data_IF_477859479778
#
_entry.id   IF_477859479778
#
_cell.length_a   1.000
_cell.length_b   1.000
_cell.length_c   1.000
_cell.angle_alpha   90.00
_cell.angle_beta   90.00
_cell.angle_gamma   90.00
#
_symmetry.space_group_name_H-M   'P 1'
#
loop_
_entity.id
_entity.type
_entity.pdbx_description
1 polymer ?
2 polymer ?
3 water ?
#
# COMPACT_ATOMS: atom_id res chain seq x y z
N UNK A 4 -30.25 4.36 13.84
CA UNK A 4 -30.40 3.16 13.04
C UNK A 4 -30.19 1.89 13.88
N UNK A 5 -31.13 0.95 13.78
CA UNK A 5 -30.97 -0.31 14.48
C UNK A 5 -30.16 -1.30 13.65
N UNK A 6 -30.30 -1.27 12.33
CA UNK A 6 -29.67 -2.24 11.45
C UNK A 6 -28.49 -1.62 10.71
N UNK A 7 -27.59 -2.49 10.25
CA UNK A 7 -26.48 -2.11 9.40
C UNK A 7 -26.14 -3.31 8.52
N UNK A 8 -25.40 -3.05 7.44
CA UNK A 8 -25.14 -4.09 6.46
C UNK A 8 -23.76 -3.91 5.84
N UNK A 9 -23.15 -5.02 5.48
CA UNK A 9 -21.93 -5.04 4.70
C UNK A 9 -22.18 -5.89 3.46
N UNK A 10 -22.01 -5.29 2.28
CA UNK A 10 -22.21 -5.98 1.01
C UNK A 10 -20.85 -6.33 0.42
N UNK A 11 -20.72 -7.56 -0.07
CA UNK A 11 -19.45 -8.08 -0.56
C UNK A 11 -19.60 -8.47 -2.03
N UNK A 12 -18.71 -7.95 -2.88
CA UNK A 12 -18.69 -8.30 -4.30
C UNK A 12 -17.28 -8.76 -4.65
N UNK A 13 -17.21 -9.67 -5.62
CA UNK A 13 -15.95 -10.27 -6.06
C UNK A 13 -15.60 -9.74 -7.45
N UNK A 14 -14.35 -9.33 -7.61
CA UNK A 14 -13.81 -8.94 -8.91
C UNK A 14 -12.72 -9.91 -9.32
N UNK A 15 -12.52 -10.02 -10.63
CA UNK A 15 -11.43 -10.82 -11.18
C UNK A 15 -10.62 -9.94 -12.13
N UNK A 16 -9.36 -9.71 -11.78
CA UNK A 16 -8.41 -9.07 -12.66
C UNK A 16 -7.48 -10.13 -13.23
N UNK A 17 -6.93 -9.85 -14.40
CA UNK A 17 -6.04 -10.82 -15.02
C UNK A 17 -5.49 -10.29 -16.33
N UNK A 18 -4.56 -11.05 -16.88
CA UNK A 18 -4.04 -10.72 -18.19
C UNK A 18 -3.46 -11.96 -18.84
N UNK A 19 -3.42 -11.92 -20.17
CA UNK A 19 -2.70 -12.90 -20.97
C UNK A 19 -1.68 -12.15 -21.82
N UNK A 20 -0.57 -12.83 -22.10
CA UNK A 20 0.51 -12.23 -22.86
C UNK A 20 1.23 -13.32 -23.64
N UNK A 21 1.41 -13.11 -24.94
CA UNK A 21 1.95 -14.13 -25.82
C UNK A 21 3.05 -13.55 -26.68
N UNK A 22 4.18 -14.26 -26.76
CA UNK A 22 5.27 -13.84 -27.63
C UNK A 22 4.85 -13.97 -29.09
N UNK A 23 5.01 -12.90 -29.85
CA UNK A 23 4.79 -12.96 -31.28
C UNK A 23 5.93 -13.71 -31.95
N UNK A 24 5.62 -14.51 -32.97
CA UNK A 24 6.67 -15.24 -33.65
C UNK A 24 7.51 -14.35 -34.54
N UNK A 25 7.03 -13.14 -34.85
CA UNK A 25 7.85 -12.11 -35.49
C UNK A 25 7.45 -10.78 -34.85
N UNK A 26 8.42 -10.00 -34.37
CA UNK A 26 8.08 -8.68 -33.81
C UNK A 26 7.60 -7.72 -34.88
N UNK A 27 6.75 -6.78 -34.47
CA UNK A 27 6.34 -5.73 -35.37
C UNK A 27 7.54 -4.84 -35.73
N UNK A 28 7.32 -3.95 -36.69
CA UNK A 28 8.40 -3.09 -37.15
C UNK A 28 8.86 -2.13 -36.06
N UNK A 29 8.02 -1.88 -35.05
CA UNK A 29 8.43 -1.06 -33.92
C UNK A 29 9.28 -1.82 -32.91
N UNK A 30 9.36 -3.15 -33.02
CA UNK A 30 10.02 -3.95 -32.02
C UNK A 30 9.11 -4.53 -30.96
N UNK A 31 7.79 -4.44 -31.15
CA UNK A 31 6.86 -5.04 -30.19
C UNK A 31 6.98 -6.56 -30.27
N UNK A 32 7.43 -7.18 -29.20
CA UNK A 32 7.65 -8.62 -29.18
C UNK A 32 6.47 -9.40 -28.63
N UNK A 33 5.46 -8.74 -28.07
CA UNK A 33 4.39 -9.42 -27.35
C UNK A 33 3.05 -8.82 -27.69
N UNK A 34 2.03 -9.68 -27.76
CA UNK A 34 0.63 -9.28 -27.72
C UNK A 34 0.07 -9.64 -26.36
N UNK A 35 -0.57 -8.69 -25.69
CA UNK A 35 -1.16 -8.97 -24.39
C UNK A 35 -2.54 -8.34 -24.28
N UNK A 36 -3.28 -8.83 -23.29
CA UNK A 36 -4.63 -8.34 -23.00
C UNK A 36 -4.84 -8.39 -21.50
N UNK A 37 -5.22 -7.26 -20.91
CA UNK A 37 -5.52 -7.15 -19.49
C UNK A 37 -7.01 -6.86 -19.34
N UNK A 38 -7.61 -7.34 -18.24
CA UNK A 38 -9.04 -7.22 -18.09
C UNK A 38 -9.42 -7.08 -16.62
N UNK A 39 -10.62 -6.54 -16.41
CA UNK A 39 -11.31 -6.56 -15.12
C UNK A 39 -12.71 -7.12 -15.36
N UNK A 40 -13.09 -8.11 -14.56
CA UNK A 40 -14.38 -8.77 -14.76
C UNK A 40 -14.88 -9.30 -13.42
N UNK A 41 -16.12 -9.78 -13.44
CA UNK A 41 -16.67 -10.49 -12.32
C UNK A 41 -16.57 -11.99 -12.57
N UNK A 42 -16.71 -12.80 -11.52
CA UNK A 42 -16.64 -14.25 -11.69
C UNK A 42 -17.95 -14.80 -12.23
N UNK A 43 -17.86 -16.00 -12.80
CA UNK A 43 -19.03 -16.67 -13.40
C UNK A 43 -19.73 -15.76 -14.41
N UNK A 44 -18.95 -14.84 -15.02
CA UNK A 44 -19.47 -13.85 -15.96
C UNK A 44 -20.63 -13.07 -15.37
N UNK A 45 -20.59 -12.82 -14.06
CA UNK A 45 -21.63 -12.05 -13.41
C UNK A 45 -21.60 -10.60 -13.88
N UNK A 46 -22.75 -9.94 -13.80
CA UNK A 46 -22.91 -8.59 -14.36
C UNK A 46 -22.43 -7.58 -13.34
N UNK A 47 -21.16 -7.23 -13.40
CA UNK A 47 -20.64 -6.19 -12.52
C UNK A 47 -20.94 -4.80 -13.04
N UNK A 48 -21.48 -4.67 -14.25
CA UNK A 48 -21.88 -3.36 -14.75
C UNK A 48 -23.00 -2.75 -13.91
N UNK A 49 -23.75 -3.58 -13.18
CA UNK A 49 -24.79 -3.06 -12.29
C UNK A 49 -24.24 -2.01 -11.33
N UNK A 50 -22.99 -2.16 -10.90
CA UNK A 50 -22.41 -1.20 -9.97
C UNK A 50 -21.11 -0.57 -10.45
N UNK A 51 -20.57 -0.97 -11.60
CA UNK A 51 -19.34 -0.39 -12.13
C UNK A 51 -19.71 0.65 -13.18
N UNK A 52 -19.33 1.90 -12.93
CA UNK A 52 -19.55 2.96 -13.90
C UNK A 52 -18.56 2.86 -15.06
N UNK A 53 -17.28 2.68 -14.75
CA UNK A 53 -16.24 2.53 -15.77
C UNK A 53 -15.01 1.91 -15.10
N UNK A 54 -14.10 1.44 -15.94
CA UNK A 54 -12.80 0.93 -15.50
C UNK A 54 -11.72 1.68 -16.27
N UNK A 55 -10.78 2.27 -15.55
CA UNK A 55 -9.71 3.05 -16.15
C UNK A 55 -8.41 2.27 -16.02
N UNK A 56 -7.80 1.95 -17.15
CA UNK A 56 -6.49 1.31 -17.20
C UNK A 56 -5.44 2.38 -17.48
N UNK A 57 -4.53 2.57 -16.53
CA UNK A 57 -3.44 3.54 -16.68
C UNK A 57 -2.21 2.80 -17.20
N UNK A 58 -1.99 2.89 -18.51
CA UNK A 58 -0.85 2.24 -19.12
C UNK A 58 0.44 3.01 -18.84
N UNK A 59 1.57 2.34 -19.06
CA UNK A 59 2.86 2.97 -18.88
C UNK A 59 2.97 4.22 -19.78
N UNK A 60 3.75 5.19 -19.31
CA UNK A 60 3.85 6.48 -20.01
C UNK A 60 4.37 6.35 -21.42
N UNK A 61 5.11 5.27 -21.73
CA UNK A 61 5.65 5.11 -23.08
C UNK A 61 4.55 4.92 -24.11
N UNK A 62 3.42 4.32 -23.72
CA UNK A 62 2.32 4.14 -24.66
C UNK A 62 1.76 5.50 -25.07
N UNK A 63 1.23 5.61 -26.28
CA UNK A 63 0.42 6.78 -26.62
C UNK A 63 -0.96 6.62 -26.03
N UNK A 64 -1.50 7.73 -25.51
CA UNK A 64 -2.83 7.69 -24.92
C UNK A 64 -2.84 6.64 -23.81
N UNK A 65 -2.07 6.86 -22.74
CA UNK A 65 -1.92 5.81 -21.72
C UNK A 65 -3.15 5.62 -20.85
N UNK A 66 -4.09 6.55 -20.86
CA UNK A 66 -5.32 6.44 -20.07
C UNK A 66 -6.39 5.77 -20.93
N UNK A 67 -6.71 4.53 -20.61
CA UNK A 67 -7.68 3.74 -21.35
C UNK A 67 -8.91 3.55 -20.49
N UNK A 68 -10.02 4.15 -20.90
CA UNK A 68 -11.27 4.14 -20.12
C UNK A 68 -12.25 3.19 -20.81
N UNK A 69 -12.77 2.23 -20.04
CA UNK A 69 -13.77 1.27 -20.51
C UNK A 69 -15.08 1.54 -19.78
N UNK A 70 -16.04 2.13 -20.48
CA UNK A 70 -17.32 2.48 -19.88
C UNK A 70 -18.35 1.35 -19.98
N UNK A 71 -18.01 0.24 -20.62
CA UNK A 71 -18.94 -0.87 -20.79
C UNK A 71 -18.15 -2.17 -20.80
N UNK A 72 -18.74 -3.28 -20.37
CA UNK A 72 -18.08 -4.56 -20.52
C UNK A 72 -17.98 -4.96 -21.98
N UNK A 73 -16.92 -5.66 -22.37
CA UNK A 73 -15.83 -6.11 -21.49
C UNK A 73 -14.86 -5.00 -21.11
N UNK A 74 -14.44 -5.00 -19.84
CA UNK A 74 -13.46 -4.04 -19.34
C UNK A 74 -12.07 -4.62 -19.57
N UNK A 75 -11.44 -4.21 -20.67
CA UNK A 75 -10.21 -4.85 -21.10
C UNK A 75 -9.44 -3.91 -22.02
N UNK A 76 -8.14 -4.16 -22.12
CA UNK A 76 -7.25 -3.47 -23.05
C UNK A 76 -6.39 -4.50 -23.75
N UNK A 77 -6.35 -4.42 -25.08
CA UNK A 77 -5.51 -5.30 -25.89
C UNK A 77 -4.43 -4.47 -26.55
N UNK A 78 -3.18 -4.89 -26.38
CA UNK A 78 -2.07 -4.10 -26.91
C UNK A 78 -0.90 -5.01 -27.25
N UNK A 79 0.02 -4.46 -28.04
CA UNK A 79 1.31 -5.07 -28.29
C UNK A 79 2.41 -4.24 -27.63
N UNK A 80 3.48 -4.91 -27.21
CA UNK A 80 4.53 -4.21 -26.52
C UNK A 80 5.76 -5.06 -26.35
N UNK A 81 6.74 -4.53 -25.59
CA UNK A 81 8.05 -5.14 -25.48
C UNK A 81 8.54 -5.34 -24.06
N UNK A 82 7.77 -4.95 -23.05
CA UNK A 82 8.24 -5.03 -21.67
C UNK A 82 7.08 -4.96 -20.70
N UNK A 83 7.25 -5.60 -19.55
CA UNK A 83 6.25 -5.54 -18.51
C UNK A 83 6.32 -4.25 -17.69
N UNK A 84 5.25 -3.99 -16.94
CA UNK A 84 5.17 -2.77 -16.16
C UNK A 84 4.03 -2.88 -15.16
N UNK A 85 4.07 -2.04 -14.15
CA UNK A 85 2.98 -1.94 -13.18
C UNK A 85 1.86 -1.13 -13.81
N UNK A 86 0.64 -1.66 -13.71
CA UNK A 86 -0.53 -1.06 -14.35
C UNK A 86 -1.55 -0.72 -13.28
N UNK A 87 -1.65 0.55 -12.88
CA UNK A 87 -2.72 0.93 -11.93
C UNK A 87 -4.07 0.89 -12.62
N UNK A 88 -5.03 0.24 -11.97
CA UNK A 88 -6.38 0.07 -12.49
C UNK A 88 -7.36 0.69 -11.51
N UNK A 89 -8.18 1.62 -11.99
CA UNK A 89 -9.21 2.28 -11.19
C UNK A 89 -10.57 1.77 -11.62
N UNK A 90 -11.33 1.24 -10.67
CA UNK A 90 -12.69 0.76 -10.91
C UNK A 90 -13.64 1.78 -10.27
N UNK A 91 -14.30 2.57 -11.10
CA UNK A 91 -15.26 3.56 -10.60
C UNK A 91 -16.62 2.91 -10.38
N UNK A 92 -17.25 3.26 -9.25
CA UNK A 92 -18.53 2.70 -8.87
C UNK A 92 -19.66 3.68 -9.19
N UNK A 93 -20.84 3.12 -9.47
CA UNK A 93 -22.07 3.91 -9.61
C UNK A 93 -22.54 4.26 -8.21
N UNK A 94 -21.90 5.29 -7.64
CA UNK A 94 -22.10 5.63 -6.23
C UNK A 94 -21.72 7.08 -6.03
N UNK A 95 -22.70 7.92 -5.66
CA UNK A 95 -22.41 9.31 -5.36
C UNK A 95 -21.61 9.45 -4.06
N UNK A 96 -21.81 8.53 -3.12
CA UNK A 96 -21.13 8.59 -1.84
C UNK A 96 -19.72 8.01 -1.96
N UNK A 97 -19.02 7.97 -0.83
CA UNK A 97 -17.73 7.32 -0.78
C UNK A 97 -17.88 5.88 -0.30
N UNK A 98 -17.05 4.95 -0.79
CA UNK A 98 -15.94 5.18 -1.73
C UNK A 98 -16.40 5.38 -3.17
N UNK A 99 -15.78 6.35 -3.84
CA UNK A 99 -16.13 6.66 -5.23
C UNK A 99 -15.50 5.68 -6.21
N UNK A 100 -14.36 5.09 -5.83
CA UNK A 100 -13.61 4.20 -6.72
C UNK A 100 -12.68 3.35 -5.86
N UNK A 101 -12.03 2.40 -6.51
CA UNK A 101 -11.02 1.54 -5.88
C UNK A 101 -9.87 1.38 -6.85
N UNK A 102 -8.69 1.11 -6.32
CA UNK A 102 -7.49 1.07 -7.14
C UNK A 102 -6.71 -0.21 -6.88
N UNK A 103 -6.26 -0.85 -7.95
CA UNK A 103 -5.38 -2.01 -7.88
C UNK A 103 -4.16 -1.72 -8.73
N UNK A 104 -2.97 -2.02 -8.20
CA UNK A 104 -1.73 -1.97 -8.97
C UNK A 104 -1.51 -3.35 -9.56
N UNK A 105 -1.69 -3.48 -10.87
CA UNK A 105 -1.63 -4.77 -11.55
C UNK A 105 -0.27 -4.97 -12.20
N UNK A 106 0.37 -6.10 -11.88
CA UNK A 106 1.66 -6.47 -12.46
C UNK A 106 1.41 -7.09 -13.83
N UNK A 107 1.66 -6.32 -14.89
CA UNK A 107 1.54 -6.84 -16.26
C UNK A 107 2.92 -7.35 -16.69
N UNK A 108 3.22 -8.58 -16.29
CA UNK A 108 4.51 -9.17 -16.61
C UNK A 108 4.41 -10.01 -17.88
N UNK A 109 5.52 -10.10 -18.60
CA UNK A 109 5.63 -10.84 -19.85
C UNK A 109 6.66 -11.95 -19.70
N UNK A 110 6.43 -13.06 -20.39
CA UNK A 110 7.35 -14.19 -20.32
C UNK A 110 8.24 -14.25 -21.55
N UNK A 111 9.31 -15.04 -21.43
CA UNK A 111 10.36 -15.07 -22.44
C UNK A 111 9.97 -15.90 -23.65
N UNK A 112 10.70 -15.67 -24.74
CA UNK A 112 10.57 -16.49 -25.94
C UNK A 112 10.84 -17.95 -25.61
N UNK A 113 10.04 -18.84 -26.20
CA UNK A 113 10.18 -20.26 -25.97
C UNK A 113 9.38 -20.81 -24.81
N UNK A 114 8.98 -19.96 -23.87
CA UNK A 114 8.20 -20.33 -22.69
C UNK A 114 6.72 -20.17 -22.96
N UNK A 115 5.86 -20.78 -22.14
CA UNK A 115 4.41 -20.66 -22.36
C UNK A 115 3.96 -19.23 -22.28
N UNK A 116 2.81 -18.90 -22.88
CA UNK A 116 2.28 -17.54 -22.72
C UNK A 116 1.78 -17.31 -21.31
N UNK A 117 1.84 -16.04 -20.89
CA UNK A 117 1.34 -15.68 -19.57
C UNK A 117 -0.18 -15.83 -19.56
N UNK A 118 -0.70 -16.48 -18.52
CA UNK A 118 -2.13 -16.47 -18.23
C UNK A 118 -2.27 -16.37 -16.73
N UNK A 119 -2.68 -15.21 -16.25
CA UNK A 119 -2.67 -14.88 -14.84
C UNK A 119 -4.04 -14.40 -14.41
N UNK A 120 -4.47 -14.81 -13.23
CA UNK A 120 -5.75 -14.41 -12.66
C UNK A 120 -5.53 -13.93 -11.23
N UNK A 121 -6.13 -12.79 -10.90
CA UNK A 121 -6.05 -12.20 -9.57
C UNK A 121 -7.46 -11.98 -9.05
N UNK A 122 -7.81 -12.64 -7.96
CA UNK A 122 -9.14 -12.54 -7.37
C UNK A 122 -9.12 -11.49 -6.28
N UNK A 123 -10.05 -10.54 -6.36
CA UNK A 123 -10.16 -9.46 -5.38
C UNK A 123 -11.58 -9.42 -4.84
N UNK A 124 -11.68 -9.24 -3.51
CA UNK A 124 -12.96 -9.15 -2.83
C UNK A 124 -13.13 -7.73 -2.30
N UNK A 125 -14.25 -7.11 -2.63
CA UNK A 125 -14.59 -5.77 -2.17
C UNK A 125 -15.68 -5.87 -1.11
N UNK A 126 -15.54 -5.06 -0.06
CA UNK A 126 -16.55 -4.97 0.98
C UNK A 126 -16.98 -3.52 1.14
N UNK A 127 -18.29 -3.29 1.15
CA UNK A 127 -18.88 -1.97 1.33
C UNK A 127 -19.70 -1.98 2.61
N UNK A 128 -19.23 -1.26 3.62
CA UNK A 128 -19.92 -1.18 4.90
C UNK A 128 -20.97 -0.07 4.83
N UNK A 129 -22.23 -0.45 5.02
CA UNK A 129 -23.37 0.46 5.02
C UNK A 129 -23.40 1.38 3.81
N UNK A 130 -23.62 0.86 2.61
CA UNK A 130 -23.85 1.74 1.47
C UNK A 130 -25.22 2.38 1.54
N UNK A 131 -25.39 3.43 0.75
CA UNK A 131 -26.71 4.00 0.52
C UNK A 131 -27.63 2.93 -0.06
N UNK A 132 -28.94 3.13 0.10
CA UNK A 132 -29.90 2.17 -0.41
C UNK A 132 -29.76 2.02 -1.93
N UNK A 133 -29.56 3.13 -2.63
CA UNK A 133 -29.49 3.08 -4.08
C UNK A 133 -28.26 2.32 -4.56
N UNK A 134 -27.10 2.61 -3.96
CA UNK A 134 -25.90 1.85 -4.29
C UNK A 134 -26.01 0.40 -3.84
N UNK A 135 -26.68 0.15 -2.71
CA UNK A 135 -26.80 -1.21 -2.21
C UNK A 135 -27.60 -2.10 -3.15
N UNK A 136 -28.69 -1.55 -3.71
CA UNK A 136 -29.51 -2.34 -4.63
C UNK A 136 -28.77 -2.67 -5.92
N UNK A 137 -27.90 -1.76 -6.37
CA UNK A 137 -27.03 -2.08 -7.51
C UNK A 137 -26.06 -3.20 -7.16
N UNK A 138 -25.37 -3.06 -6.02
CA UNK A 138 -24.41 -4.07 -5.60
C UNK A 138 -25.06 -5.44 -5.51
N UNK A 139 -26.31 -5.49 -5.05
CA UNK A 139 -27.00 -6.76 -4.88
C UNK A 139 -27.59 -7.29 -6.18
N UNK A 140 -27.75 -6.45 -7.20
CA UNK A 140 -28.14 -6.95 -8.52
C UNK A 140 -27.02 -7.73 -9.19
N UNK A 141 -25.79 -7.58 -8.71
CA UNK A 141 -24.64 -8.23 -9.31
C UNK A 141 -24.41 -9.61 -8.69
N UNK B 4 12.67 23.86 45.25
CA UNK B 4 11.48 24.52 45.78
C UNK B 4 11.18 25.84 45.06
N UNK B 5 11.89 26.11 43.97
CA UNK B 5 11.67 27.31 43.17
C UNK B 5 12.16 27.14 41.73
N UNK B 6 12.99 26.13 41.50
CA UNK B 6 13.47 25.86 40.16
C UNK B 6 12.35 25.25 39.32
N UNK B 7 12.52 25.33 38.00
CA UNK B 7 11.59 24.71 37.07
C UNK B 7 12.33 24.43 35.77
N UNK B 8 12.05 23.29 35.17
CA UNK B 8 12.77 22.88 33.96
C UNK B 8 11.81 22.23 32.98
N UNK B 9 12.10 22.41 31.70
CA UNK B 9 11.46 21.68 30.62
C UNK B 9 12.51 20.82 29.94
N UNK B 10 12.23 19.52 29.85
CA UNK B 10 13.10 18.57 29.16
C UNK B 10 12.53 18.29 27.79
N UNK B 11 13.35 18.50 26.75
CA UNK B 11 12.96 18.24 25.38
C UNK B 11 13.79 17.08 24.85
N UNK B 12 13.11 16.09 24.26
CA UNK B 12 13.76 14.97 23.61
C UNK B 12 13.34 14.94 22.14
N UNK B 13 14.26 14.50 21.29
CA UNK B 13 14.05 14.44 19.86
C UNK B 13 13.94 13.00 19.41
N UNK B 14 12.88 12.69 18.66
CA UNK B 14 12.65 11.36 18.12
C UNK B 14 12.64 11.41 16.60
N UNK B 15 13.09 10.33 15.99
CA UNK B 15 13.08 10.21 14.53
C UNK B 15 12.22 9.00 14.16
N UNK B 16 11.05 9.27 13.58
CA UNK B 16 10.29 8.26 12.87
C UNK B 16 10.74 8.27 11.41
N UNK B 17 10.64 7.12 10.77
CA UNK B 17 11.05 7.02 9.38
C UNK B 17 10.75 5.65 8.83
N UNK B 18 10.91 5.55 7.50
CA UNK B 18 10.74 4.27 6.83
C UNK B 18 11.47 4.29 5.49
N UNK B 19 11.87 3.11 5.05
CA UNK B 19 12.40 2.88 3.71
C UNK B 19 11.50 1.88 2.99
N UNK B 20 11.32 2.06 1.70
CA UNK B 20 10.44 1.20 0.91
C UNK B 20 11.06 0.99 -0.47
N UNK B 21 11.27 -0.26 -0.83
CA UNK B 21 11.93 -0.60 -2.09
C UNK B 21 11.13 -1.67 -2.82
N UNK B 22 10.89 -1.45 -4.12
CA UNK B 22 10.26 -2.47 -4.94
C UNK B 22 11.19 -3.68 -5.01
N UNK B 23 10.71 -4.81 -4.53
CA UNK B 23 11.51 -6.04 -4.63
C UNK B 23 11.51 -6.53 -6.07
N UNK B 24 12.60 -7.21 -6.44
CA UNK B 24 12.82 -7.55 -7.84
C UNK B 24 11.94 -8.71 -8.30
N UNK B 25 11.54 -9.60 -7.40
CA UNK B 25 10.55 -10.63 -7.72
C UNK B 25 9.46 -10.60 -6.65
N UNK B 26 8.23 -10.23 -7.00
CA UNK B 26 7.14 -10.27 -6.02
C UNK B 26 7.04 -11.63 -5.33
N UNK B 27 6.59 -11.62 -4.09
CA UNK B 27 6.40 -12.86 -3.36
C UNK B 27 5.23 -13.65 -3.95
N UNK B 28 5.06 -14.88 -3.46
CA UNK B 28 3.99 -15.75 -3.93
C UNK B 28 2.61 -15.17 -3.61
N UNK B 29 2.54 -14.27 -2.63
CA UNK B 29 1.28 -13.62 -2.28
C UNK B 29 1.00 -12.38 -3.09
N UNK B 30 1.93 -11.94 -3.93
CA UNK B 30 1.78 -10.71 -4.67
C UNK B 30 2.33 -9.46 -4.00
N UNK B 31 3.19 -9.63 -2.99
CA UNK B 31 3.79 -8.49 -2.31
C UNK B 31 4.91 -7.91 -3.18
N UNK B 32 4.73 -6.66 -3.59
CA UNK B 32 5.63 -6.03 -4.55
C UNK B 32 6.73 -5.20 -3.91
N UNK B 33 6.70 -5.01 -2.58
CA UNK B 33 7.60 -4.12 -1.90
C UNK B 33 8.18 -4.77 -0.66
N UNK B 34 9.39 -4.35 -0.31
CA UNK B 34 9.98 -4.56 1.00
C UNK B 34 10.12 -3.21 1.69
N UNK B 35 9.56 -3.07 2.88
CA UNK B 35 9.66 -1.82 3.63
C UNK B 35 10.03 -2.08 5.08
N UNK B 36 10.47 -1.02 5.74
CA UNK B 36 10.97 -1.07 7.11
C UNK B 36 10.70 0.27 7.77
N UNK B 37 9.92 0.28 8.84
CA UNK B 37 9.58 1.48 9.58
C UNK B 37 10.23 1.40 10.96
N UNK B 38 10.68 2.55 11.48
CA UNK B 38 11.49 2.55 12.68
C UNK B 38 11.21 3.79 13.52
N UNK B 39 11.57 3.68 14.81
CA UNK B 39 11.68 4.81 15.72
C UNK B 39 13.08 4.79 16.31
N UNK B 40 13.79 5.90 16.19
CA UNK B 40 15.14 6.01 16.70
C UNK B 40 15.35 7.40 17.26
N UNK B 41 16.47 7.59 17.94
CA UNK B 41 16.91 8.90 18.32
C UNK B 41 17.80 9.46 17.22
N UNK B 42 17.86 10.77 17.11
CA UNK B 42 18.74 11.38 16.12
C UNK B 42 20.19 11.06 16.46
N UNK B 43 21.05 11.12 15.44
CA UNK B 43 22.48 11.06 15.66
C UNK B 43 22.91 9.70 16.26
N UNK B 44 22.07 8.69 16.11
CA UNK B 44 22.25 7.37 16.73
C UNK B 44 22.24 7.45 18.25
N UNK B 45 21.47 8.40 18.80
CA UNK B 45 21.42 8.57 20.24
C UNK B 45 20.61 7.45 20.89
N UNK B 46 21.08 6.99 22.05
CA UNK B 46 20.48 5.86 22.74
C UNK B 46 19.25 6.33 23.50
N UNK B 47 18.07 6.18 22.89
CA UNK B 47 16.82 6.59 23.53
C UNK B 47 16.26 5.49 24.42
N UNK B 48 17.00 4.39 24.57
CA UNK B 48 16.55 3.30 25.44
C UNK B 48 16.42 3.73 26.90
N UNK B 49 17.14 4.78 27.30
CA UNK B 49 17.12 5.19 28.70
C UNK B 49 15.73 5.61 29.15
N UNK B 50 14.92 6.17 28.26
CA UNK B 50 13.59 6.63 28.64
C UNK B 50 12.45 5.98 27.88
N UNK B 51 12.73 5.17 26.87
CA UNK B 51 11.69 4.49 26.10
C UNK B 51 11.49 3.10 26.67
N UNK B 52 10.28 2.82 27.17
CA UNK B 52 9.96 1.48 27.65
C UNK B 52 9.76 0.52 26.48
N UNK B 53 8.93 0.90 25.52
CA UNK B 53 8.65 0.08 24.35
C UNK B 53 8.04 0.95 23.27
N UNK B 54 8.02 0.41 22.05
CA UNK B 54 7.40 1.07 20.90
C UNK B 54 6.46 0.06 20.26
N UNK B 55 5.22 0.48 20.00
CA UNK B 55 4.18 -0.38 19.46
C UNK B 55 3.81 0.11 18.07
N UNK B 56 4.02 -0.73 17.06
CA UNK B 56 3.64 -0.43 15.69
C UNK B 56 2.33 -1.14 15.38
N UNK B 57 1.31 -0.36 15.02
CA UNK B 57 -0.01 -0.90 14.68
C UNK B 57 -0.11 -0.98 13.16
N UNK B 58 0.26 -2.14 12.60
CA UNK B 58 0.17 -2.34 11.17
C UNK B 58 -1.29 -2.40 10.73
N UNK B 59 -1.49 -2.32 9.41
CA UNK B 59 -2.83 -2.45 8.86
C UNK B 59 -3.40 -3.83 9.20
N UNK B 60 -4.72 -3.88 9.37
CA UNK B 60 -5.38 -5.08 9.85
C UNK B 60 -5.17 -6.29 8.92
N UNK B 61 -4.89 -6.06 7.64
CA UNK B 61 -4.65 -7.17 6.72
C UNK B 61 -3.38 -7.94 7.06
N UNK B 62 -2.44 -7.33 7.78
CA UNK B 62 -1.25 -8.04 8.21
C UNK B 62 -1.60 -9.07 9.28
N UNK B 63 -0.82 -10.15 9.38
CA UNK B 63 -0.93 -11.02 10.55
C UNK B 63 -0.17 -10.43 11.73
N UNK B 64 -0.78 -10.53 12.91
CA UNK B 64 -0.28 -9.87 14.11
C UNK B 64 -0.07 -8.37 13.84
N UNK B 65 -1.14 -7.63 13.55
CA UNK B 65 -0.97 -6.20 13.23
C UNK B 65 -0.40 -5.37 14.37
N UNK B 66 -0.35 -5.91 15.60
CA UNK B 66 0.18 -5.20 16.76
C UNK B 66 1.60 -5.73 17.02
N UNK B 67 2.60 -4.94 16.64
CA UNK B 67 4.00 -5.32 16.75
C UNK B 67 4.64 -4.53 17.87
N UNK B 68 5.20 -5.23 18.86
CA UNK B 68 5.75 -4.63 20.05
C UNK B 68 7.28 -4.76 20.01
N UNK B 69 7.98 -3.64 20.22
CA UNK B 69 9.44 -3.60 20.29
C UNK B 69 9.84 -3.07 21.66
N UNK B 70 10.38 -3.94 22.50
CA UNK B 70 10.77 -3.54 23.84
C UNK B 70 12.23 -3.12 23.96
N UNK B 71 13.07 -3.51 23.00
CA UNK B 71 14.48 -3.16 22.99
C UNK B 71 14.84 -2.55 21.64
N UNK B 72 15.93 -1.78 21.57
CA UNK B 72 16.41 -1.33 20.28
C UNK B 72 16.87 -2.50 19.45
N UNK B 73 16.70 -2.45 18.12
CA UNK B 73 16.07 -1.31 17.44
C UNK B 73 14.55 -1.40 17.49
N UNK B 74 13.90 -0.24 17.48
CA UNK B 74 12.44 -0.16 17.45
C UNK B 74 12.02 -0.05 15.99
N UNK B 75 11.78 -1.20 15.37
CA UNK B 75 11.53 -1.22 13.93
C UNK B 75 10.79 -2.50 13.56
N UNK B 76 10.14 -2.44 12.39
CA UNK B 76 9.40 -3.57 11.83
C UNK B 76 9.78 -3.70 10.36
N UNK B 77 10.24 -4.88 9.96
CA UNK B 77 10.54 -5.19 8.57
C UNK B 77 9.42 -6.05 8.00
N UNK B 78 8.88 -5.63 6.85
CA UNK B 78 7.76 -6.34 6.26
C UNK B 78 7.83 -6.25 4.74
N UNK B 79 7.05 -7.12 4.09
CA UNK B 79 6.78 -7.04 2.67
C UNK B 79 5.29 -6.78 2.48
N UNK B 80 4.95 -6.17 1.35
CA UNK B 80 3.56 -5.82 1.10
C UNK B 80 3.41 -5.16 -0.25
N UNK B 81 2.17 -4.73 -0.52
CA UNK B 81 1.81 -4.24 -1.84
C UNK B 81 1.18 -2.85 -1.84
N UNK B 82 0.96 -2.25 -0.67
CA UNK B 82 0.28 -0.96 -0.63
C UNK B 82 0.60 -0.22 0.66
N UNK B 83 0.52 1.11 0.59
CA UNK B 83 0.75 1.93 1.75
C UNK B 83 -0.48 2.05 2.64
N UNK B 84 -0.26 2.63 3.83
CA UNK B 84 -1.32 2.73 4.83
C UNK B 84 -0.82 3.59 5.98
N UNK B 85 -1.77 4.14 6.73
CA UNK B 85 -1.44 4.90 7.94
C UNK B 85 -1.10 3.92 9.06
N UNK B 86 0.05 4.12 9.68
CA UNK B 86 0.57 3.19 10.68
C UNK B 86 0.68 3.91 12.03
N UNK B 87 -0.27 3.71 12.94
CA UNK B 87 -0.19 4.36 14.26
C UNK B 87 0.97 3.78 15.07
N UNK B 88 1.83 4.68 15.56
CA UNK B 88 3.01 4.31 16.34
C UNK B 88 2.84 4.87 17.74
N UNK B 89 2.81 3.99 18.73
CA UNK B 89 2.75 4.39 20.14
C UNK B 89 4.14 4.21 20.77
N UNK B 90 4.61 5.25 21.45
CA UNK B 90 5.90 5.24 22.13
C UNK B 90 5.63 5.28 23.62
N UNK B 91 5.89 4.17 24.31
CA UNK B 91 5.71 4.10 25.75
C UNK B 91 6.99 4.54 26.45
N UNK B 92 6.84 5.38 27.47
CA UNK B 92 7.98 5.92 28.20
C UNK B 92 8.23 5.13 29.48
N UNK B 93 9.48 5.19 29.95
CA UNK B 93 9.85 4.69 31.28
C UNK B 93 9.50 5.76 32.31
N UNK B 94 8.19 5.97 32.47
CA UNK B 94 7.66 7.07 33.28
C UNK B 94 6.51 6.53 34.13
N UNK B 95 6.52 6.87 35.41
CA UNK B 95 5.47 6.45 36.33
C UNK B 95 4.31 7.42 36.39
N UNK B 96 4.48 8.64 35.89
CA UNK B 96 3.42 9.63 35.82
C UNK B 96 3.02 9.83 34.36
N UNK B 97 2.30 10.90 34.09
CA UNK B 97 1.83 11.24 32.75
C UNK B 97 2.81 12.19 32.05
N UNK B 98 2.91 12.11 30.71
CA UNK B 98 2.20 11.16 29.87
C UNK B 98 2.85 9.78 29.86
N UNK B 99 2.02 8.73 29.92
CA UNK B 99 2.56 7.38 29.92
C UNK B 99 3.04 6.96 28.54
N UNK B 100 2.48 7.55 27.49
CA UNK B 100 2.87 7.22 26.12
C UNK B 100 2.46 8.38 25.20
N UNK B 101 3.00 8.35 24.00
CA UNK B 101 2.66 9.31 22.95
C UNK B 101 2.33 8.52 21.68
N UNK B 102 1.47 9.10 20.86
CA UNK B 102 0.91 8.41 19.69
C UNK B 102 1.13 9.24 18.44
N UNK B 103 1.60 8.58 17.38
CA UNK B 103 1.78 9.19 16.07
C UNK B 103 1.08 8.37 15.01
N UNK B 104 0.49 9.05 14.03
CA UNK B 104 -0.04 8.42 12.83
C UNK B 104 1.03 8.54 11.75
N UNK B 105 1.74 7.45 11.48
CA UNK B 105 2.83 7.48 10.52
C UNK B 105 2.33 7.06 9.15
N UNK B 106 2.59 7.90 8.15
CA UNK B 106 2.18 7.65 6.77
C UNK B 106 3.19 6.72 6.12
N UNK B 107 2.92 5.42 6.19
CA UNK B 107 3.78 4.40 5.58
C UNK B 107 3.39 4.31 4.11
N UNK B 108 4.10 5.06 3.27
CA UNK B 108 3.77 5.15 1.85
C UNK B 108 4.84 4.47 1.02
N UNK B 109 4.42 3.91 -0.12
CA UNK B 109 5.30 3.25 -1.07
C UNK B 109 5.25 3.98 -2.40
N UNK B 110 6.36 3.98 -3.12
CA UNK B 110 6.42 4.54 -4.46
C UNK B 110 6.35 3.41 -5.49
N UNK B 111 5.78 3.75 -6.65
CA UNK B 111 5.59 2.76 -7.71
C UNK B 111 6.93 2.32 -8.29
N UNK B 112 6.87 1.22 -9.03
CA UNK B 112 8.04 0.70 -9.72
C UNK B 112 8.51 1.70 -10.78
N UNK B 113 9.83 1.87 -10.85
CA UNK B 113 10.44 2.83 -11.74
C UNK B 113 10.95 4.07 -11.04
N UNK B 114 10.34 4.43 -9.91
CA UNK B 114 10.76 5.58 -9.12
C UNK B 114 11.79 5.16 -8.09
N UNK B 115 12.61 6.10 -7.61
CA UNK B 115 13.63 5.74 -6.62
C UNK B 115 13.00 5.22 -5.36
N UNK B 116 13.71 4.42 -4.58
CA UNK B 116 13.15 3.88 -3.33
C UNK B 116 12.82 4.99 -2.35
N UNK B 117 11.88 4.69 -1.46
CA UNK B 117 11.47 5.64 -0.43
C UNK B 117 12.50 5.63 0.69
N UNK B 118 12.93 6.83 1.12
CA UNK B 118 13.79 6.99 2.28
C UNK B 118 13.33 8.28 2.98
N UNK B 119 12.42 8.12 3.93
CA UNK B 119 11.71 9.23 4.55
C UNK B 119 12.10 9.34 6.01
N UNK B 120 12.21 10.58 6.50
CA UNK B 120 12.54 10.85 7.89
C UNK B 120 11.60 11.91 8.43
N UNK B 121 10.98 11.62 9.58
CA UNK B 121 10.05 12.53 10.24
C UNK B 121 10.58 12.79 11.64
N UNK B 122 11.05 14.01 11.89
CA UNK B 122 11.61 14.38 13.18
C UNK B 122 10.51 14.97 14.06
N UNK B 123 10.47 14.53 15.32
CA UNK B 123 9.46 14.97 16.27
C UNK B 123 10.13 15.39 17.57
N UNK B 124 9.73 16.55 18.09
CA UNK B 124 10.24 17.08 19.36
C UNK B 124 9.20 16.88 20.45
N UNK B 125 9.61 16.32 21.57
CA UNK B 125 8.75 16.10 22.72
C UNK B 125 9.24 16.93 23.90
N UNK B 126 8.30 17.44 24.70
CA UNK B 126 8.63 18.32 25.82
C UNK B 126 7.93 17.83 27.07
N UNK B 127 8.70 17.59 28.13
CA UNK B 127 8.18 17.21 29.44
C UNK B 127 8.42 18.38 30.39
N UNK B 128 7.34 18.94 30.94
CA UNK B 128 7.44 20.06 31.86
C UNK B 128 7.58 19.53 33.29
N UNK B 129 8.63 19.94 33.97
CA UNK B 129 8.90 19.55 35.36
C UNK B 129 8.69 18.06 35.59
N UNK B 130 9.43 17.19 34.91
CA UNK B 130 9.27 15.75 35.16
C UNK B 130 9.81 15.37 36.53
N UNK B 131 9.36 14.23 37.01
CA UNK B 131 9.88 13.71 38.27
C UNK B 131 11.37 13.44 38.15
N UNK B 132 12.04 13.35 39.30
CA UNK B 132 13.49 13.19 39.29
C UNK B 132 13.91 11.88 38.66
N UNK B 133 13.16 10.80 38.93
CA UNK B 133 13.47 9.51 38.30
C UNK B 133 13.39 9.62 36.78
N UNK B 134 12.30 10.20 36.27
CA UNK B 134 12.12 10.30 34.83
C UNK B 134 13.06 11.34 34.22
N UNK B 135 13.35 12.43 34.94
CA UNK B 135 14.26 13.43 34.42
C UNK B 135 15.66 12.85 34.23
N UNK B 136 16.10 11.99 35.16
CA UNK B 136 17.43 11.39 35.02
C UNK B 136 17.47 10.37 33.89
N UNK B 137 16.36 9.66 33.63
CA UNK B 137 16.30 8.80 32.46
C UNK B 137 16.37 9.61 31.17
N UNK B 138 15.57 10.69 31.10
CA UNK B 138 15.54 11.51 29.90
C UNK B 138 16.90 12.10 29.60
N UNK B 139 17.59 12.61 30.61
CA UNK B 139 18.83 13.34 30.37
C UNK B 139 20.05 12.44 30.21
N UNK B 140 19.90 11.13 30.37
CA UNK B 140 20.96 10.19 30.02
C UNK B 140 20.98 9.90 28.52
N UNK B 141 20.08 10.50 27.73
CA UNK B 141 19.93 10.17 26.33
C UNK B 141 20.73 11.11 25.41
N UNK C 1 1.22 12.05 -8.93
CA UNK C 1 1.52 11.26 -7.73
C UNK C 1 2.35 10.03 -8.09
N UNK C 2 3.37 9.77 -7.27
CA UNK C 2 4.29 8.66 -7.47
C UNK C 2 3.94 7.44 -6.62
N UNK C 3 2.82 7.47 -5.91
CA UNK C 3 2.49 6.48 -4.90
C UNK C 3 1.77 5.28 -5.49
N UNK C 4 1.97 4.12 -4.85
CA UNK C 4 1.14 2.96 -5.11
C UNK C 4 -0.27 3.20 -4.59
N UNK C 5 -1.14 2.20 -4.75
CA UNK C 5 -2.44 2.26 -4.12
C UNK C 5 -2.29 2.15 -2.61
N UNK C 6 -3.39 2.43 -1.90
CA UNK C 6 -3.36 2.39 -0.45
C UNK C 6 -4.41 1.42 0.10
N UNK C 7 -4.08 0.81 1.24
CA UNK C 7 -4.88 -0.22 1.86
C UNK C 7 -6.28 0.27 2.20
N UNK C 8 -6.37 1.27 3.07
CA UNK C 8 -7.68 1.83 3.46
C UNK C 8 -7.51 3.18 4.13
N UNK D 1 8.65 -18.04 -13.27
CA UNK D 1 9.74 -18.25 -14.20
C UNK D 1 10.21 -16.92 -14.79
N UNK D 2 11.01 -17.27 -15.80
CA UNK D 2 11.77 -16.05 -16.05
C UNK D 2 10.96 -15.11 -16.95
N UNK D 3 11.10 -13.82 -16.69
CA UNK D 3 10.25 -12.81 -17.30
C UNK D 3 11.11 -11.80 -18.08
N UNK D 4 10.46 -11.09 -18.99
CA UNK D 4 11.14 -10.12 -19.83
C UNK D 4 11.65 -8.95 -18.99
N UNK D 5 12.34 -8.03 -19.65
CA UNK D 5 12.70 -6.78 -19.00
C UNK D 5 11.45 -5.95 -18.76
N UNK D 6 11.58 -4.92 -17.93
CA UNK D 6 10.45 -4.07 -17.60
C UNK D 6 10.73 -2.65 -18.04
N UNK D 7 9.67 -1.86 -18.24
CA UNK D 7 9.79 -0.54 -18.83
C UNK D 7 10.85 0.32 -18.16
N UNK D 8 10.94 0.22 -16.84
CA UNK D 8 12.02 0.84 -16.05
C UNK D 8 12.36 2.28 -16.45
#
# INVERSE_FOLDING_TARGET
GSHMASSCAVQVKLELGHRAQVRKKPTVEGFTHDWMVFVRGPEHSNIQHFVEKVVFHLHESFPRPKRVCKDPPYKVEESGYAGFILPIEVYFKNKEEPRKVRFDYDLFLHLEGHPPVNHLRCEKLTFNNPTEDFRRKLLKA
GSHMASSCAVQVKLELGHRAQVRKKPTVEGFTHDWMVFVRGPEHSNIQHFVEKVVFHLHESFPRPKRVCKDPPYKVEESGYAGFILPIEVYFKNKEEPRKVRFDYDLFLHLEGHPPVNHLRCEKLTFNNPTEDFRRKLLKA
TKQTARXS
TKQTARXS
#
